data_IF_795095236561
#
_entry.id   IF_795095236561
#
_cell.length_a   1.000
_cell.length_b   1.000
_cell.length_c   1.000
_cell.angle_alpha   90.00
_cell.angle_beta   90.00
_cell.angle_gamma   90.00
#
_symmetry.space_group_name_H-M   'P 1'
#
loop_
_entity.id
_entity.type
_entity.pdbx_description
1 polymer ?
#
# COMPACT_ATOMS: atom_id res chain seq x y z
N UNK A 1 -20.88 0.44 -35.98
CA UNK A 1 -19.67 -0.41 -35.79
C UNK A 1 -20.37 -1.91 -35.31
N UNK A 2 -19.71 -2.89 -36.28
CA UNK A 2 -20.09 -4.56 -36.23
C UNK A 2 -19.68 -4.77 -34.88
N UNK A 3 -20.74 -5.00 -33.94
CA UNK A 3 -20.54 -6.12 -32.70
C UNK A 3 -19.21 -6.98 -33.19
N UNK A 4 -18.35 -6.72 -32.90
CA UNK A 4 -17.23 -8.18 -32.80
C UNK A 4 -17.48 -8.97 -32.19
N UNK A 5 -17.40 -10.38 -32.38
CA UNK A 5 -18.22 -11.91 -31.62
C UNK A 5 -16.99 -11.96 -30.79
N UNK A 6 -16.96 -11.24 -29.29
CA UNK A 6 -15.68 -11.45 -28.48
C UNK A 6 -14.96 -12.97 -28.56
N UNK A 7 -16.27 -13.49 -28.59
CA UNK A 7 -15.53 -15.55 -27.96
C UNK A 7 -14.92 -15.89 -29.23
N UNK A 8 -14.93 -15.59 -30.62
CA UNK A 8 -14.25 -16.00 -32.09
C UNK A 8 -12.97 -15.16 -31.87
N UNK A 9 -13.36 -13.92 -31.45
CA UNK A 9 -11.64 -13.15 -31.61
C UNK A 9 -10.61 -13.47 -30.34
N UNK A 10 -11.05 -14.12 -29.49
CA UNK A 10 -10.24 -14.59 -28.46
C UNK A 10 -9.92 -16.07 -28.78
N UNK A 11 -10.97 -17.28 -29.35
CA UNK A 11 -10.25 -18.07 -29.78
C UNK A 11 -9.66 -18.29 -31.07
N UNK A 12 -9.39 -17.13 -31.76
CA UNK A 12 -8.33 -16.82 -32.98
C UNK A 12 -6.95 -16.70 -32.53
N UNK A 13 -6.87 -15.42 -31.17
CA UNK A 13 -6.24 -15.05 -30.81
C UNK A 13 -5.22 -16.22 -30.00
N UNK A 14 -6.04 -16.99 -29.21
CA UNK A 14 -5.26 -18.21 -28.57
C UNK A 14 -4.75 -18.89 -29.71
N UNK A 15 -5.64 -19.42 -30.58
CA UNK A 15 -4.86 -19.83 -31.83
C UNK A 15 -3.11 -19.43 -32.34
N UNK A 16 -3.37 -18.26 -32.32
CA UNK A 16 -2.45 -17.49 -32.95
C UNK A 16 -1.03 -17.32 -31.94
N UNK A 17 -1.53 -17.28 -30.48
CA UNK A 17 -0.79 -17.21 -29.23
C UNK A 17 -0.02 -18.88 -29.41
N UNK A 18 -0.70 -19.94 -29.39
CA UNK A 18 -0.29 -21.47 -29.29
C UNK A 18 0.74 -21.89 -31.30
N UNK A 19 0.33 -20.99 -32.13
CA UNK A 19 1.06 -20.92 -33.39
C UNK A 19 2.47 -20.20 -33.07
N UNK A 20 2.60 -19.74 -31.63
CA UNK A 20 4.09 -18.62 -32.12
C UNK A 20 3.73 -16.88 -32.39
N UNK A 21 2.79 -17.12 -33.04
CA UNK A 21 2.23 -15.39 -33.35
C UNK A 21 1.71 -14.69 -32.21
N UNK A 22 2.61 -14.63 -31.57
CA UNK A 22 2.12 -13.38 -30.37
C UNK A 22 2.34 -12.27 -30.75
N UNK A 23 1.99 -11.64 -31.80
CA UNK A 23 2.38 -10.12 -31.78
C UNK A 23 0.79 -9.65 -32.73
N UNK A 24 0.28 -11.20 -33.35
CA UNK A 24 -0.51 -11.16 -34.20
C UNK A 24 -1.75 -11.29 -33.07
N UNK A 25 -1.69 -12.15 -32.15
CA UNK A 25 -2.52 -12.44 -31.12
C UNK A 25 -2.54 -11.18 -30.24
N UNK A 26 -2.20 -9.97 -29.63
CA UNK A 26 -1.61 -8.99 -29.16
C UNK A 26 -2.39 -7.96 -29.66
N UNK A 27 -2.77 -7.90 -31.24
CA UNK A 27 -3.30 -7.04 -31.65
C UNK A 27 -5.26 -7.38 -31.69
N UNK A 28 -5.27 -8.56 -31.88
CA UNK A 28 -7.04 -9.46 -31.35
C UNK A 28 -7.47 -9.26 -30.24
N UNK A 29 -6.11 -9.58 -29.13
CA UNK A 29 -6.57 -9.41 -27.84
C UNK A 29 -6.78 -7.40 -27.10
N UNK A 30 -5.89 -6.84 -27.80
CA UNK A 30 -6.50 -5.40 -27.28
C UNK A 30 -7.29 -5.04 -28.27
N UNK A 31 -8.21 -5.19 -29.12
CA UNK A 31 -9.56 -5.54 -30.01
C UNK A 31 -10.66 -5.66 -28.95
N UNK A 32 -10.10 -6.96 -27.68
CA UNK A 32 -11.03 -7.58 -27.14
C UNK A 32 -10.97 -6.61 -25.99
N UNK A 33 -9.94 -5.91 -25.52
CA UNK A 33 -10.01 -4.64 -24.95
C UNK A 33 -10.62 -3.42 -25.01
N UNK A 34 -10.46 -3.38 -26.50
CA UNK A 34 -11.34 -1.56 -26.47
C UNK A 34 -12.82 -1.99 -26.50
N UNK A 35 -13.04 -2.91 -26.69
CA UNK A 35 -14.60 -3.34 -26.72
C UNK A 35 -14.93 -3.36 -25.39
N UNK A 36 -14.21 -4.45 -24.46
CA UNK A 36 -14.26 -4.20 -23.04
C UNK A 36 -13.23 -4.04 -22.39
N UNK A 37 -12.77 -2.29 -21.78
CA UNK A 37 -11.97 -1.82 -21.15
C UNK A 37 -11.77 -2.37 -19.91
N UNK A 38 -12.51 -3.77 -18.92
CA UNK A 38 -12.39 -4.13 -17.63
C UNK A 38 -12.48 -5.26 -17.79
N UNK A 39 -11.97 -6.10 -18.69
CA UNK A 39 -11.68 -7.94 -19.11
C UNK A 39 -10.31 -7.72 -18.90
N UNK A 40 -10.16 -7.41 -17.01
CA UNK A 40 -8.67 -7.94 -16.56
C UNK A 40 -7.85 -8.64 -16.70
N UNK A 41 -8.55 -10.14 -17.14
CA UNK A 41 -8.26 -11.60 -17.64
C UNK A 41 -7.44 -11.57 -19.03
N UNK A 42 -8.07 -10.59 -19.60
CA UNK A 42 -7.51 -10.46 -21.23
C UNK A 42 -6.25 -9.69 -21.04
N UNK A 43 -5.92 -8.05 -19.98
CA UNK A 43 -5.25 -7.31 -20.12
C UNK A 43 -3.73 -8.17 -19.31
N UNK A 44 -4.30 -9.21 -18.46
CA UNK A 44 -3.45 -9.89 -17.66
C UNK A 44 -2.75 -10.79 -18.54
N UNK A 45 -3.64 -11.36 -19.81
CA UNK A 45 -2.76 -12.27 -20.96
C UNK A 45 -2.15 -11.67 -21.41
N UNK A 46 -2.46 -10.05 -21.72
CA UNK A 46 -1.45 -9.49 -22.60
C UNK A 46 -0.26 -8.99 -22.00
N UNK A 47 -0.01 -8.75 -21.00
CA UNK A 47 0.61 -8.81 -20.07
C UNK A 47 1.82 -10.01 -20.45
N UNK A 48 0.98 -11.02 -20.31
CA UNK A 48 1.95 -11.95 -20.19
C UNK A 48 2.66 -12.60 -21.67
N UNK A 49 1.53 -11.98 -22.67
CA UNK A 49 2.48 -11.83 -24.13
C UNK A 49 3.43 -10.95 -24.09
N UNK A 50 3.27 -9.90 -23.77
CA UNK A 50 4.25 -8.78 -23.78
C UNK A 50 5.59 -9.41 -23.32
N UNK A 51 5.58 -10.14 -21.61
CA UNK A 51 6.55 -10.19 -21.50
C UNK A 51 7.18 -11.70 -22.57
N UNK A 52 6.54 -12.60 -22.98
CA UNK A 52 7.06 -13.61 -24.05
C UNK A 52 8.04 -12.64 -24.85
N UNK A 53 7.57 -11.27 -25.70
CA UNK A 53 8.25 -11.02 -26.35
C UNK A 53 9.50 -10.17 -25.88
N UNK A 54 9.89 -10.24 -24.61
CA UNK A 54 10.56 -9.67 -23.78
C UNK A 54 10.55 -7.95 -23.88
N UNK A 55 9.36 -7.28 -23.58
CA UNK A 55 8.41 -6.37 -23.90
C UNK A 55 8.35 -5.58 -22.34
N UNK A 56 9.05 -5.95 -21.45
CA UNK A 56 9.32 -5.61 -19.47
C UNK A 56 8.54 -4.35 -19.73
N UNK A 57 8.48 -3.47 -20.26
CA UNK A 57 7.91 -2.04 -19.89
C UNK A 57 6.53 -1.95 -20.24
N UNK A 58 6.17 -2.77 -21.63
CA UNK A 58 4.61 -2.78 -21.78
C UNK A 58 3.82 -3.92 -21.12
N UNK A 59 4.38 -4.90 -20.68
CA UNK A 59 3.92 -5.52 -19.72
C UNK A 59 3.78 -5.41 -18.43
N UNK A 60 5.02 -4.61 -17.61
CA UNK A 60 4.41 -4.01 -16.37
C UNK A 60 3.49 -3.44 -16.23
N UNK A 61 2.64 -2.58 -17.56
CA UNK A 61 1.83 -1.14 -17.56
C UNK A 61 0.68 -2.04 -17.58
N UNK A 62 0.46 -2.92 -18.28
CA UNK A 62 -0.79 -4.29 -18.11
C UNK A 62 -1.31 -4.68 -16.70
N UNK A 63 0.14 -5.45 -16.30
CA UNK A 63 -0.22 -6.02 -15.09
C UNK A 63 -0.44 -5.01 -13.59
N UNK A 64 0.14 -3.86 -14.00
CA UNK A 64 -0.42 -2.83 -12.69
C UNK A 64 -1.59 -2.33 -13.00
N UNK A 65 -2.24 -1.94 -13.93
CA UNK A 65 -3.59 -1.90 -14.21
C UNK A 65 -4.40 -2.91 -13.27
N UNK A 66 -4.10 -4.25 -13.65
CA UNK A 66 -4.81 -5.40 -13.30
C UNK A 66 -4.31 -5.91 -11.55
N UNK A 67 -3.28 -5.46 -11.46
CA UNK A 67 -2.79 -5.10 -9.88
C UNK A 67 -3.82 -3.71 -9.22
N UNK A 68 -3.72 -3.11 -9.80
CA UNK A 68 -4.63 -1.84 -9.44
C UNK A 68 -5.83 -2.31 -8.99
N UNK A 69 -6.42 -2.98 -9.72
CA UNK A 69 -8.13 -3.52 -9.95
C UNK A 69 -8.11 -4.57 -8.59
N UNK A 70 -6.76 -5.57 -8.33
CA UNK A 70 -7.06 -6.48 -7.77
C UNK A 70 -6.97 -5.60 -5.94
N UNK A 71 -5.92 -4.77 -6.13
CA UNK A 71 -5.74 -3.61 -4.62
C UNK A 71 -7.35 -3.12 -3.91
N UNK A 72 -8.07 -2.94 -5.14
CA UNK A 72 -9.10 -1.59 -5.11
C UNK A 72 -10.48 -2.33 -4.76
N UNK A 73 -10.31 -3.75 -5.54
CA UNK A 73 -11.41 -4.93 -4.97
C UNK A 73 -11.57 -5.40 -3.69
N UNK A 74 -10.07 -5.45 -3.13
CA UNK A 74 -9.91 -6.51 -1.66
C UNK A 74 -9.36 -7.17 -1.92
N UNK A 75 -8.84 -7.76 -3.41
CA UNK A 75 -8.41 -9.23 -3.75
C UNK A 75 -6.49 -8.93 -3.37
N UNK A 76 -6.18 -8.36 -2.13
CA UNK A 76 -5.06 -7.72 -2.15
C UNK A 76 -3.77 -9.18 -2.35
N UNK A 77 -3.82 -10.04 -2.22
CA UNK A 77 -3.20 -11.43 -2.06
C UNK A 77 -2.46 -11.58 -3.63
N UNK A 78 -4.05 -11.35 -4.56
CA UNK A 78 -3.58 -11.30 -6.44
C UNK A 78 -3.09 -10.15 -6.49
N UNK A 79 -3.15 -9.08 -5.87
CA UNK A 79 -2.58 -7.88 -6.46
C UNK A 79 -1.32 -8.32 -5.77
N UNK A 80 -0.74 -8.66 -4.47
CA UNK A 80 1.02 -9.03 -4.17
C UNK A 80 1.30 -9.67 -5.37
N UNK A 81 0.70 -10.70 -5.83
CA UNK A 81 1.44 -11.66 -6.75
C UNK A 81 1.51 -10.96 -8.15
N UNK A 82 0.70 -10.02 -8.75
CA UNK A 82 1.30 -9.23 -9.78
C UNK A 82 2.23 -8.09 -9.47
N UNK A 83 2.34 -7.54 -8.71
CA UNK A 83 3.33 -6.59 -7.91
C UNK A 83 4.78 -7.64 -7.85
N UNK A 84 4.85 -8.59 -7.25
CA UNK A 84 6.02 -9.38 -7.55
C UNK A 84 6.32 -9.80 -8.60
N UNK A 85 5.37 -9.99 -9.49
CA UNK A 85 5.92 -10.13 -10.81
C UNK A 85 6.37 -9.00 -11.57
N UNK A 86 5.77 -7.97 -11.71
CA UNK A 86 6.46 -6.59 -11.98
C UNK A 86 7.76 -6.27 -11.83
N UNK A 87 7.75 -6.16 -10.50
CA UNK A 87 9.52 -6.45 -9.86
C UNK A 87 10.57 -7.11 -10.33
N UNK A 88 9.85 -8.49 -11.00
CA UNK A 88 11.30 -9.49 -11.25
C UNK A 88 11.15 -8.57 -13.09
N UNK A 89 10.37 -8.46 -13.78
CA UNK A 89 10.65 -7.89 -14.94
C UNK A 89 11.41 -6.64 -15.28
N UNK A 90 10.93 -5.89 -14.48
CA UNK A 90 11.83 -4.78 -13.91
C UNK A 90 11.98 -4.69 -12.49
N UNK A 91 13.11 -4.27 -12.13
CA UNK A 91 14.15 -4.22 -10.98
C UNK A 91 14.65 -2.44 -10.89
N UNK A 92 14.21 -1.86 -11.72
CA UNK A 92 14.52 -0.45 -11.52
C UNK A 92 13.90 0.57 -11.31
N UNK A 93 11.84 -0.23 -11.70
CA UNK A 93 11.11 0.83 -11.04
C UNK A 93 10.92 0.25 -9.34
N UNK A 94 10.95 1.49 -8.84
CA UNK A 94 10.34 1.64 -7.22
C UNK A 94 8.77 1.76 -7.14
N UNK A 95 7.96 1.84 -7.79
CA UNK A 95 6.23 1.71 -7.75
C UNK A 95 6.00 0.15 -7.35
N UNK A 96 6.48 -1.15 -7.87
CA UNK A 96 6.21 -2.51 -7.15
C UNK A 96 6.61 -2.21 -5.76
N UNK A 97 7.61 -1.68 -5.13
CA UNK A 97 8.00 -1.65 -3.49
C UNK A 97 6.74 -1.01 -2.89
N UNK A 98 6.53 0.61 -3.62
CA UNK A 98 5.98 1.49 -3.07
C UNK A 98 4.18 0.53 -3.20
N UNK A 99 3.82 -0.27 -4.19
CA UNK A 99 2.23 -0.75 -4.02
C UNK A 99 2.45 -1.96 -3.03
N UNK A 100 3.65 -2.59 -2.82
CA UNK A 100 3.54 -4.01 -1.97
C UNK A 100 3.69 -3.59 -0.44
N UNK A 101 4.33 -2.80 -0.55
CA UNK A 101 4.23 -1.73 1.13
C UNK A 101 3.10 -1.34 1.48
N UNK A 102 1.90 -0.97 0.68
CA UNK A 102 1.13 -0.38 0.91
C UNK A 102 -0.12 -1.80 1.12
N UNK A 103 0.10 -2.84 0.35
CA UNK A 103 -1.10 -4.10 0.58
C UNK A 103 -0.48 -4.78 1.52
N UNK A 104 1.30 -4.67 1.72
CA UNK A 104 1.17 -5.46 3.51
C UNK A 104 1.12 -4.40 4.50
N UNK A 105 0.74 -3.52 4.15
CA UNK A 105 0.72 -2.76 5.63
C UNK A 105 -1.04 -2.86 5.43
N UNK A 106 -1.80 -2.92 4.92
CA UNK A 106 -3.42 -3.60 5.10
C UNK A 106 -3.55 -4.33 5.18
N UNK A 107 -2.42 -5.61 4.98
CA UNK A 107 -3.11 -7.11 5.62
C UNK A 107 -2.27 -7.24 7.45
N UNK A 108 -1.99 -6.32 7.69
CA UNK A 108 -1.01 -5.61 9.28
C UNK A 108 0.32 -6.59 9.10
N UNK A 109 0.47 -6.71 7.97
CA UNK A 109 2.26 -7.06 7.62
C UNK A 109 3.38 -5.74 7.96
N UNK A 110 3.26 -5.51 8.86
CA UNK A 110 3.93 -4.15 9.29
C UNK A 110 5.67 -4.27 8.88
N UNK A 111 5.95 -5.76 9.21
CA UNK A 111 7.58 -5.78 8.84
C UNK A 111 7.89 -5.97 7.32
N UNK A 112 6.95 -6.68 6.64
CA UNK A 112 7.08 -6.45 5.78
C UNK A 112 7.09 -5.18 4.31
N UNK A 113 5.74 -4.45 5.03
CA UNK A 113 5.35 -3.37 4.72
C UNK A 113 6.45 -2.50 5.02
N UNK A 114 7.51 -2.26 6.16
CA UNK A 114 8.20 -1.53 6.51
C UNK A 114 9.68 -1.75 5.43
N UNK A 115 9.81 -3.08 5.50
CA UNK A 115 10.88 -3.70 4.64
C UNK A 115 10.61 -3.29 3.18
N UNK A 116 9.84 -3.00 2.67
CA UNK A 116 9.93 -2.21 1.02
C UNK A 116 9.62 -0.58 1.50
N UNK A 117 9.22 -0.13 1.88
CA UNK A 117 9.27 0.80 1.99
C UNK A 117 10.90 1.62 2.09
N UNK A 118 11.61 1.28 3.22
CA UNK A 118 13.15 1.07 3.72
C UNK A 118 14.46 1.39 2.21
N UNK A 119 13.30 0.11 1.11
CA UNK A 119 14.42 0.16 -0.17
C UNK A 119 13.79 1.59 -0.67
N UNK A 120 12.56 1.67 -0.96
CA UNK A 120 12.16 3.12 -1.45
C UNK A 120 12.77 4.59 -1.27
N UNK A 121 12.94 4.65 0.30
CA UNK A 121 13.17 5.88 1.26
C UNK A 121 15.03 5.92 1.12
N UNK A 122 15.73 4.51 0.96
CA UNK A 122 17.07 4.67 0.39
C UNK A 122 17.67 4.65 -0.09
N UNK A 123 16.56 4.39 -2.03
CA UNK A 123 17.03 4.57 -3.40
C UNK A 123 16.45 6.27 -3.58
N UNK A 124 15.17 6.72 -3.31
CA UNK A 124 15.36 8.18 -2.93
C UNK A 124 15.98 9.41 -2.37
N UNK A 125 16.86 8.60 -0.98
CA UNK A 125 18.29 9.67 -0.77
C UNK A 125 18.89 9.54 -1.17
N UNK A 126 19.65 8.62 -1.94
CA UNK A 126 20.59 8.42 -2.94
C UNK A 126 20.11 9.30 -4.10
N UNK A 127 18.74 9.43 -4.58
CA UNK A 127 18.39 10.42 -5.48
C UNK A 127 18.58 11.56 -5.40
N UNK A 128 19.08 12.36 -4.00
CA UNK A 128 18.44 13.94 -3.50
C UNK A 128 17.50 13.88 -3.72
N UNK A 129 16.25 13.07 -4.18
CA UNK A 129 14.98 13.12 -3.32
C UNK A 129 14.33 13.05 -2.25
N UNK A 130 14.76 14.30 -1.37
CA UNK A 130 14.56 14.31 -0.38
C UNK A 130 12.58 14.37 0.29
N UNK A 131 12.29 15.10 -0.44
CA UNK A 131 10.51 15.38 -0.26
C UNK A 131 10.06 14.07 -0.44
N UNK A 132 10.24 13.49 -1.74
CA UNK A 132 9.15 12.17 -1.67
C UNK A 132 10.25 10.93 -0.45
N UNK A 133 10.94 10.80 -0.02
CA UNK A 133 11.56 10.42 0.87
C UNK A 133 11.03 10.41 2.19
N UNK A 134 10.86 11.78 2.30
CA UNK A 134 10.14 11.89 3.35
C UNK A 134 8.47 11.98 3.87
N UNK A 135 7.60 11.90 2.16
CA UNK A 135 6.42 11.47 1.97
C UNK A 135 6.44 9.57 2.58
N UNK A 136 7.22 9.09 2.22
CA UNK A 136 7.04 7.66 2.00
C UNK A 136 7.59 7.30 3.70
N UNK A 137 8.75 8.14 4.36
CA UNK A 137 8.68 8.06 5.73
C UNK A 137 7.33 7.84 6.13
N UNK A 138 6.63 9.66 5.73
CA UNK A 138 5.16 9.67 6.77
C UNK A 138 4.27 8.03 6.42
N UNK A 139 3.96 7.56 5.69
CA UNK A 139 3.30 6.11 5.81
C UNK A 139 3.95 5.21 6.48
N UNK A 140 5.15 5.17 6.47
CA UNK A 140 6.12 4.15 7.46
C UNK A 140 5.79 4.22 8.73
N UNK A 141 5.84 5.55 9.29
CA UNK A 141 5.49 6.17 10.81
C UNK A 141 4.16 5.89 11.24
N UNK A 142 2.97 5.88 9.66
CA UNK A 142 1.02 5.56 10.04
C UNK A 142 0.99 3.97 10.20
N UNK A 143 1.80 3.11 10.18
CA UNK A 143 2.07 1.85 9.92
C UNK A 143 2.48 1.52 11.51
N UNK A 144 3.83 1.92 11.65
CA UNK A 144 4.03 2.00 13.12
C UNK A 144 4.35 3.04 14.06
N UNK A 145 3.54 3.84 14.49
CA UNK A 145 3.47 4.78 15.26
C UNK A 145 5.31 4.79 16.33
N UNK A 146 5.40 3.57 16.71
CA UNK A 146 6.20 2.92 17.34
C UNK A 146 7.48 3.44 17.35
N UNK A 147 7.63 3.03 15.88
CA UNK A 147 9.17 2.94 15.64
C UNK A 147 9.98 4.33 15.38
N UNK A 148 10.75 4.52 16.53
CA UNK A 148 11.45 5.87 17.16
C UNK A 148 12.44 5.78 15.56
N UNK A 149 13.22 4.79 15.16
CA UNK A 149 14.20 5.04 13.89
C UNK A 149 13.40 5.97 12.44
N UNK A 150 12.02 5.27 12.30
CA UNK A 150 11.40 6.13 11.41
C UNK A 150 11.16 7.84 11.41
N UNK A 151 10.69 8.11 13.10
CA UNK A 151 10.55 9.05 13.83
C UNK A 151 11.89 10.11 13.28
N UNK A 152 13.12 9.71 13.75
CA UNK A 152 14.23 10.27 13.87
C UNK A 152 14.49 10.67 12.70
N UNK A 153 14.61 9.71 11.50
CA UNK A 153 14.75 9.89 10.33
C UNK A 153 14.30 10.85 9.39
N UNK A 154 12.77 11.20 9.97
CA UNK A 154 11.59 12.22 9.13
C UNK A 154 11.90 13.27 10.27
N UNK A 155 12.71 13.49 11.10
CA UNK A 155 13.04 14.71 11.90
C UNK A 155 14.38 15.26 11.42
N UNK A 156 15.18 14.61 10.85
CA UNK A 156 16.17 14.82 10.50
C UNK A 156 16.25 15.44 9.01
N UNK A 157 15.24 14.84 8.16
CA UNK A 157 14.65 15.12 6.97
C UNK A 157 14.06 16.52 7.12
N UNK A 158 12.89 16.65 7.78
CA UNK A 158 12.25 18.17 8.15
C UNK A 158 13.21 19.10 8.40
N UNK A 159 14.00 19.11 9.36
CA UNK A 159 15.37 19.75 9.56
C UNK A 159 16.46 20.30 8.59
N UNK A 160 16.59 19.32 7.80
CA UNK A 160 17.30 19.47 6.13
C UNK A 160 16.45 20.34 5.25
N UNK A 161 15.39 19.80 4.95
CA UNK A 161 14.26 20.74 3.98
C UNK A 161 14.07 21.87 4.69
N UNK A 162 13.69 22.64 5.83
CA UNK A 162 13.59 23.71 6.73
C UNK A 162 14.88 24.46 6.62
N UNK A 163 15.86 23.82 6.97
CA UNK A 163 17.04 24.65 6.79
C UNK A 163 17.61 24.74 5.14
N UNK A 164 17.28 24.53 3.94
CA UNK A 164 17.50 24.74 3.12
C UNK A 164 15.92 25.80 1.99
N UNK A 165 15.10 25.58 2.68
CA UNK A 165 13.82 26.36 3.01
C UNK A 165 14.35 28.05 3.88
N UNK A 166 15.50 28.44 3.53
CA UNK A 166 15.76 29.78 4.53
C UNK A 166 14.53 30.85 4.19
N UNK A 167 13.94 31.81 4.66
CA UNK A 167 13.17 32.90 4.89
C UNK A 167 12.77 33.30 4.27
N UNK A 168 12.17 32.76 3.00
CA UNK A 168 11.20 34.00 1.90
C UNK A 168 9.89 33.41 1.76
N UNK A 169 9.43 33.54 3.16
CA UNK A 169 7.89 34.23 3.70
C UNK A 169 7.15 34.63 4.27
N UNK A 170 8.77 35.57 5.49
CA UNK A 170 7.93 36.61 6.14
C UNK A 170 7.98 37.74 5.61
N UNK A 171 7.42 38.08 4.68
CA UNK A 171 7.41 39.57 4.19
C UNK A 171 5.78 39.80 3.44
N UNK A 172 5.29 40.96 4.36
CA UNK A 172 3.83 41.05 4.17
C UNK A 172 2.51 40.71 5.45
N UNK A 173 2.57 40.87 5.98
CA UNK A 173 1.77 40.67 7.08
C UNK A 173 2.04 41.74 8.24
N UNK A 174 2.67 42.88 7.67
CA UNK A 174 2.75 44.16 8.82
C UNK A 174 1.40 45.01 8.68
N UNK A 175 0.59 44.43 9.79
CA UNK A 175 -0.86 45.36 9.84
C UNK A 175 -0.35 47.17 9.04
N UNK A 176 -1.37 47.71 8.50
CA UNK A 176 -1.02 49.47 8.14
C UNK A 176 -1.06 49.71 9.66
N UNK A 177 0.13 50.65 9.39
CA UNK A 177 0.51 51.72 10.73
C UNK A 177 -1.07 53.12 10.92
N UNK A 178 -2.02 53.04 11.82
CA UNK A 178 -2.70 54.07 11.62
C UNK A 178 -1.99 55.19 11.57
N UNK A 179 -2.31 55.93 10.80
CA UNK A 179 -2.23 57.52 10.42
C UNK A 179 -1.91 58.89 11.78
N UNK A 180 -1.23 59.61 11.70
CA UNK A 180 -1.22 60.68 12.82
C UNK A 180 -2.86 60.96 12.38
N UNK A 181 -3.57 61.51 14.06
CA UNK A 181 -3.76 62.76 14.39
C UNK A 181 -4.90 62.64 15.15
N UNK A 182 -4.48 63.75 16.36
CA UNK A 182 -4.97 63.81 17.64
C UNK A 182 -4.72 63.65 19.02
N UNK A 183 -4.23 64.56 20.04
CA UNK A 183 -3.43 64.73 20.66
C UNK A 183 -3.80 64.17 22.20
N UNK A 184 -3.18 64.30 23.55
CA UNK A 184 -3.39 63.60 24.75
C UNK A 184 -4.41 64.56 25.52
N UNK A 185 -5.01 64.06 25.71
CA UNK A 185 -5.46 64.62 27.49
C UNK A 185 -4.86 63.64 28.72
N UNK A 186 -4.44 64.85 29.27
CA UNK A 186 -3.71 64.65 30.74
C UNK A 186 -4.89 64.12 31.36
N UNK A 187 -4.65 63.49 32.51
CA UNK A 187 -5.51 62.74 33.46
C UNK A 187 -5.64 63.84 35.32
N UNK A 188 -6.89 62.94 35.61
CA UNK A 188 -7.45 63.00 36.85
C UNK A 188 -8.09 64.19 37.46
N UNK A 189 -9.52 64.28 38.05
CA UNK A 189 -9.47 64.37 38.97
C UNK A 189 -10.90 64.22 39.57
N UNK A 190 -11.60 62.94 40.18
CA UNK A 190 -12.41 63.14 41.54
C UNK A 190 -13.83 63.73 41.14
N UNK A 191 -14.74 63.08 41.48
CA UNK A 191 -15.54 63.41 42.67
C UNK A 191 -16.97 62.70 42.99
N UNK A 192 -17.42 62.24 43.85
CA UNK A 192 -18.39 61.00 44.02
C UNK A 192 -19.82 62.15 43.57
N UNK A 193 -20.83 61.15 44.25
CA UNK A 193 -22.22 61.46 44.49
C UNK A 193 -23.18 60.81 43.94
N UNK A 194 -24.08 59.96 45.16
CA UNK A 194 -25.38 59.75 45.24
C UNK A 194 -26.25 58.02 44.34
N UNK A 195 -26.36 56.99 45.29
CA UNK A 195 -27.27 56.29 45.96
C UNK A 195 -28.65 56.29 45.32
N UNK A 196 -28.66 54.48 45.58
CA UNK A 196 -30.07 53.61 45.54
C UNK A 196 -31.41 54.41 45.55
N UNK A 197 -32.35 52.93 45.44
CA UNK A 197 -32.39 52.05 45.76
C UNK A 197 -33.09 50.96 44.98
N UNK A 198 -33.21 49.34 45.41
CA UNK A 198 -33.69 48.23 45.66
C UNK A 198 -35.09 48.16 44.71
N UNK A 199 -35.53 47.06 44.72
CA UNK A 199 -36.50 45.60 45.29
C UNK A 199 -36.26 44.44 44.14
N UNK A 200 -36.46 42.90 43.61
CA UNK A 200 -36.89 42.71 45.38
C UNK A 200 -36.54 41.13 44.88
N UNK A 201 -36.20 40.21 45.75
CA UNK A 201 -35.96 38.83 45.60
C UNK A 201 -36.82 38.04 45.20
N UNK A 202 -36.69 36.38 45.92
CA UNK A 202 -36.57 35.53 44.58
C UNK A 202 -37.54 34.33 44.35
N UNK A 203 -37.65 33.38 43.47
CA UNK A 203 -38.68 32.66 43.67
C UNK A 203 -37.96 31.01 43.09
N UNK A 204 -38.07 30.26 44.48
CA UNK A 204 -37.64 28.78 44.57
C UNK A 204 -38.75 27.91 44.01
N UNK A 205 -38.11 26.72 43.80
CA UNK A 205 -39.26 25.52 43.34
C UNK A 205 -38.52 24.80 42.34
N UNK A 206 -38.06 23.63 42.30
CA UNK A 206 -38.21 22.21 42.84
C UNK A 206 -39.16 21.14 42.04
N UNK A 207 -38.71 20.00 42.27
CA UNK A 207 -39.64 18.67 42.01
C UNK A 207 -39.67 18.06 40.08
N UNK A 208 -38.64 17.31 39.99
CA UNK A 208 -39.03 15.67 40.74
C UNK A 208 -40.13 15.45 39.25
N UNK A 209 -39.66 14.35 38.50
CA UNK A 209 -40.26 13.04 38.41
C UNK A 209 -39.74 12.86 36.77
N UNK A 210 -38.69 11.37 36.70
CA UNK A 210 -38.96 10.25 36.75
C UNK A 210 -39.79 9.88 35.94
N UNK A 211 -38.68 9.05 35.00
CA UNK A 211 -38.99 7.66 33.97
C UNK A 211 -37.41 7.23 33.48
N UNK A 212 -37.52 6.41 33.36
CA UNK A 212 -36.53 5.21 32.95
C UNK A 212 -37.91 4.12 32.59
N UNK A 213 -37.11 2.76 31.76
CA UNK A 213 -38.12 2.72 30.69
C UNK A 213 -38.59 1.76 29.86
N UNK A 214 -38.96 1.24 28.96
CA UNK A 214 -38.79 -0.39 28.68
C UNK A 214 -37.83 -0.56 27.72
N UNK A 215 -37.08 -1.28 27.64
CA UNK A 215 -36.38 -2.16 26.58
C UNK A 215 -37.16 -3.67 25.96
N UNK A 216 -36.91 -3.74 24.79
CA UNK A 216 -37.24 -4.60 24.16
C UNK A 216 -36.72 -5.08 22.75
N UNK A 217 -35.82 -6.15 22.43
CA UNK A 217 -35.47 -7.22 22.36
C UNK A 217 -34.66 -8.09 21.33
N UNK A 218 -33.71 -8.77 21.72
CA UNK A 218 -32.94 -9.40 20.81
C UNK A 218 -33.40 -10.43 21.01
N UNK A 219 -33.49 -10.88 19.29
CA UNK A 219 -34.07 -12.96 19.85
C UNK A 219 -32.63 -13.40 19.43
N UNK A 220 -32.95 -14.36 20.17
CA UNK A 220 -31.79 -16.08 20.50
C UNK A 220 -31.83 -16.51 18.73
N UNK A 221 -30.43 -16.47 18.30
CA UNK A 221 -30.13 -17.72 17.24
C UNK A 221 -30.12 -18.87 18.08
N UNK A 222 -30.66 -19.84 17.40
CA UNK A 222 -30.91 -21.72 17.91
C UNK A 222 -30.20 -22.34 17.53
N UNK A 223 -29.35 -23.12 18.60
CA UNK A 223 -28.46 -24.33 18.65
C UNK A 223 -28.88 -25.31 17.25
N UNK A 224 -28.39 -25.58 16.19
CA UNK A 224 -28.79 -27.08 15.50
C UNK A 224 -27.85 -28.14 15.85
N UNK A 225 -27.88 -29.25 16.37
CA UNK A 225 -27.02 -30.05 16.73
C UNK A 225 -27.84 -31.12 15.01
N UNK A 226 -26.90 -32.17 14.94
CA UNK A 226 -26.71 -33.06 13.73
C UNK A 226 -25.84 -33.26 12.57
N UNK A 227 -24.93 -34.71 13.07
CA UNK A 227 -25.12 -35.15 11.96
C UNK A 227 -23.29 -34.70 11.84
N UNK A 228 -22.33 -35.57 11.83
CA UNK A 228 -22.01 -37.06 11.51
C UNK A 228 -21.62 -37.35 10.49
N UNK A 229 -20.50 -37.50 9.97
CA UNK A 229 -19.89 -37.74 8.44
C UNK A 229 -18.52 -38.08 8.88
N UNK A 230 -17.88 -38.91 8.86
CA UNK A 230 -16.44 -39.16 8.85
C UNK A 230 -16.21 -39.72 7.49
N UNK A 231 -15.08 -38.79 6.88
CA UNK A 231 -14.53 -39.23 5.61
C UNK A 231 -13.29 -39.12 5.40
N UNK A 232 -12.45 -40.30 5.02
CA UNK A 232 -11.04 -40.81 4.67
C UNK A 232 -10.27 -40.18 4.13
N UNK A 233 -9.09 -39.67 4.63
CA UNK A 233 -7.84 -39.35 3.81
C UNK A 233 -7.55 -40.33 2.92
N UNK A 234 -7.42 -40.17 1.56
CA UNK A 234 -6.51 -41.22 1.12
C UNK A 234 -5.18 -41.54 1.18
N UNK A 235 -4.86 -42.35 1.65
CA UNK A 235 -2.90 -43.59 1.36
C UNK A 235 -2.55 -42.39 0.56
N UNK A 236 -1.34 -42.56 1.06
CA UNK A 236 -0.30 -42.10 -0.11
C UNK A 236 0.77 -43.49 -0.55
N UNK A 237 0.52 -44.17 -1.27
CA UNK A 237 1.08 -45.52 -1.60
C UNK A 237 2.39 -44.72 -2.40
N UNK A 238 3.64 -45.44 -1.01
CA UNK A 238 5.09 -45.31 -1.28
C UNK A 238 5.55 -46.39 -2.16
N UNK A 239 6.22 -46.63 -3.30
CA UNK A 239 6.64 -47.74 -4.05
C UNK A 239 8.31 -47.89 -3.19
N UNK A 240 8.40 -48.83 -2.21
CA UNK A 240 9.50 -50.03 -2.29
C UNK A 240 10.82 -49.33 -2.71
N UNK A 241 10.86 -49.22 -1.38
CA UNK A 241 13.03 -49.83 -1.45
C UNK A 241 13.15 -51.52 -1.33
N UNK A 242 13.76 -52.00 -2.46
CA UNK A 242 14.17 -53.15 -2.71
C UNK A 242 15.89 -53.24 -3.40
N UNK A 243 16.71 -53.68 -2.63
CA UNK A 243 17.57 -53.94 -3.74
C UNK A 243 18.98 -53.19 -3.75
N UNK A 244 20.04 -53.43 -3.51
CA UNK A 244 21.52 -54.48 -2.70
C UNK A 244 21.83 -54.53 -4.26
N UNK A 245 22.84 -54.70 -4.23
CA UNK A 245 24.55 -55.27 -4.97
C UNK A 245 25.64 -54.77 -4.68
N UNK A 246 26.65 -54.90 -3.98
CA UNK A 246 28.01 -54.95 -4.03
C UNK A 246 28.75 -55.09 -5.51
N UNK A 247 29.58 -54.08 -5.99
CA UNK A 247 31.01 -54.74 -6.84
C UNK A 247 31.85 -53.42 -6.28
N UNK A 248 32.84 -53.33 -5.66
CA UNK A 248 34.44 -53.87 -5.93
C UNK A 248 35.38 -52.93 -6.76
N UNK A 249 36.08 -52.40 -6.29
CA UNK A 249 37.73 -52.39 -6.98
C UNK A 249 38.33 -51.47 -8.34
N UNK A 250 38.76 -50.97 -7.88
CA UNK A 250 39.77 -49.52 -8.41
C UNK A 250 40.31 -48.84 -8.08
N UNK A 251 41.30 -49.13 -7.06
CA UNK A 251 43.08 -48.54 -7.48
C UNK A 251 43.07 -47.21 -8.04
N UNK A 252 43.78 -45.75 -6.99
CA UNK A 252 44.74 -45.14 -6.52
C UNK A 252 45.31 -44.58 -7.83
N UNK A 253 46.26 -43.65 -7.92
CA UNK A 253 46.57 -42.44 -6.28
C UNK A 253 46.94 -41.08 -7.11
N UNK A 254 47.39 -40.36 -6.15
CA UNK A 254 47.90 -38.83 -6.32
C UNK A 254 47.67 -37.72 -7.14
N UNK A 255 47.60 -36.56 -5.60
CA UNK A 255 47.76 -35.12 -5.39
C UNK A 255 48.68 -34.95 -4.23
N UNK A 256 49.29 -34.26 -4.38
CA UNK A 256 49.78 -33.41 -5.15
C UNK A 256 50.52 -32.09 -3.97
N UNK A 257 51.66 -32.65 -3.31
CA UNK A 257 52.68 -31.94 -2.19
C UNK A 257 53.20 -30.67 -2.77
N UNK A 258 52.71 -29.26 -2.47
CA UNK A 258 52.70 -27.82 -2.73
C UNK A 258 53.62 -27.41 -1.66
N UNK A 259 54.82 -27.13 -1.33
CA UNK A 259 55.89 -26.83 -0.02
C UNK A 259 55.82 -25.47 -0.32
N UNK A 260 56.25 -24.35 0.47
CA UNK A 260 55.74 -23.28 0.59
C UNK A 260 57.91 -23.09 0.49
N UNK A 261 58.03 -21.96 -0.12
CA UNK A 261 59.47 -21.39 0.32
C UNK A 261 59.29 -19.83 -0.24
N UNK A 262 60.11 -19.04 0.86
CA UNK A 262 60.80 -17.93 0.70
C UNK A 262 60.62 -16.90 -0.50
#
# INVERSE_FOLDING_TARGET
MAKINPVKVKQEADKLEKGGKVTEAIALYKQLIEDNPRDWNIINKVGDLYAKLNKFREAAEQYAKVADFYAKDGFHLKAIAIWKKINKLDATSLDPYLNLAELYGKQGLMMEAKSHYQIVVDEYIKRGKTREAGDVLKKMAEIDPGDLKVRSKLADLYTREGSAEGPQDRRQEQPPAPGAGEGPPRPEELRQGHAVPRGGGPGLAEQRRGHDPPGRGLPRLQENRGGGGSLQAPDRDEPGRRGGARADGARAPHAGTVRPGL
#
